data_IF_211082704748
#
_entry.id   IF_211082704748
#
_cell.length_a   1.000
_cell.length_b   1.000
_cell.length_c   1.000
_cell.angle_alpha   90.00
_cell.angle_beta   90.00
_cell.angle_gamma   90.00
#
_symmetry.space_group_name_H-M   'P 1'
#
loop_
_entity.id
_entity.type
_entity.pdbx_description
1 polymer ?
#
# COMPACT_ATOMS: atom_id res chain seq x y z
N UNK A 1 -2.51 -1.99 3.48
CA UNK A 1 -1.74 -0.72 3.51
C UNK A 1 0.04 -1.54 4.11
N UNK A 2 0.48 -2.01 3.00
CA UNK A 2 1.50 -3.13 3.67
C UNK A 2 2.95 -1.92 4.00
N UNK A 3 4.07 -1.86 4.62
CA UNK A 3 5.52 -1.80 4.71
C UNK A 3 6.27 -2.25 4.23
N UNK A 4 7.21 -2.79 3.12
CA UNK A 4 7.46 -3.65 2.27
C UNK A 4 9.16 -3.53 2.33
N UNK A 5 9.70 -4.29 2.56
CA UNK A 5 11.45 -4.45 2.34
C UNK A 5 11.50 -4.47 0.86
N UNK A 6 12.06 -3.14 0.70
CA UNK A 6 12.18 -3.35 -0.75
C UNK A 6 13.17 -4.65 -1.59
N UNK A 7 13.81 -4.71 -0.44
CA UNK A 7 15.24 -6.19 -1.39
C UNK A 7 14.46 -7.43 -1.08
N UNK A 8 13.16 -7.52 -0.58
CA UNK A 8 13.06 -8.65 -0.36
C UNK A 8 12.39 -9.51 -1.93
N UNK A 9 12.53 -11.04 -1.99
CA UNK A 9 12.59 -11.06 -3.35
C UNK A 9 10.74 -10.92 -3.56
N UNK A 10 9.61 -10.63 -3.00
CA UNK A 10 8.16 -10.81 -3.30
C UNK A 10 7.55 -10.13 -2.37
N UNK A 11 6.67 -10.21 -2.48
CA UNK A 11 5.33 -9.37 -1.63
C UNK A 11 5.58 -9.74 -0.11
N UNK A 12 5.06 -10.69 -0.27
CA UNK A 12 5.08 -11.93 0.94
C UNK A 12 6.03 -11.60 2.29
N UNK A 13 7.37 -12.15 1.29
CA UNK A 13 8.57 -11.84 1.99
C UNK A 13 9.00 -10.75 2.49
N UNK A 14 8.95 -9.76 1.72
CA UNK A 14 8.65 -8.07 2.04
C UNK A 14 7.99 -7.32 3.08
N UNK A 15 7.05 -8.23 3.63
CA UNK A 15 5.84 -7.55 4.67
C UNK A 15 6.60 -7.45 6.17
N UNK A 16 6.58 -5.98 6.55
CA UNK A 16 7.27 -5.97 7.69
C UNK A 16 5.99 -5.53 8.90
N UNK A 17 4.99 -4.54 8.00
CA UNK A 17 4.30 -4.16 9.37
C UNK A 17 2.57 -3.84 7.82
N UNK A 18 1.76 -3.60 9.01
CA UNK A 18 0.97 -3.00 8.39
C UNK A 18 0.79 -1.56 8.89
N UNK A 19 0.64 -0.77 8.35
CA UNK A 19 -0.11 0.93 8.17
C UNK A 19 -1.21 1.02 7.64
N UNK A 20 -2.01 3.26 8.25
CA UNK A 20 -2.73 3.44 7.88
C UNK A 20 -1.84 4.49 6.73
N UNK A 21 -3.01 4.60 5.56
CA UNK A 21 -2.53 6.15 5.29
C UNK A 21 -3.51 7.15 5.47
N UNK A 22 -3.30 8.14 6.17
CA UNK A 22 -3.63 9.10 7.07
C UNK A 22 -4.04 10.45 6.38
N UNK A 23 -2.92 10.75 5.08
CA UNK A 23 -2.96 11.76 4.30
C UNK A 23 -2.55 11.04 3.06
N UNK A 24 -2.72 11.43 1.49
CA UNK A 24 -2.42 11.07 0.41
C UNK A 24 -0.47 10.99 0.03
N UNK A 25 0.08 11.68 1.26
CA UNK A 25 1.50 10.95 1.31
C UNK A 25 1.80 11.01 2.28
N UNK A 26 1.40 10.95 3.61
CA UNK A 26 1.61 10.29 4.78
C UNK A 26 1.26 8.80 5.16
N UNK A 27 1.97 8.31 5.95
CA UNK A 27 1.57 7.01 6.15
C UNK A 27 1.80 6.42 7.73
N UNK A 28 0.80 6.53 8.67
CA UNK A 28 1.24 5.82 10.30
C UNK A 28 0.91 4.23 10.59
N UNK A 29 2.21 4.19 10.84
CA UNK A 29 2.58 2.45 11.53
C UNK A 29 2.45 2.74 12.85
N UNK A 30 1.48 1.87 13.37
CA UNK A 30 0.95 1.58 14.60
C UNK A 30 2.01 0.19 14.89
N UNK A 31 2.78 0.31 16.35
CA UNK A 31 3.60 -0.51 16.76
C UNK A 31 4.89 -1.12 15.70
N UNK A 32 5.22 -0.05 15.32
CA UNK A 32 6.61 -0.34 14.12
C UNK A 32 7.94 -1.40 14.80
N UNK A 33 8.09 -2.32 13.69
CA UNK A 33 9.21 -3.70 14.18
C UNK A 33 10.03 -2.99 13.89
N UNK A 34 11.26 -3.47 14.66
CA UNK A 34 12.66 -2.79 15.25
C UNK A 34 12.90 -2.60 13.76
N UNK A 35 12.40 -3.47 12.34
CA UNK A 35 13.48 -3.63 10.91
C UNK A 35 13.41 -2.25 10.74
N UNK A 36 12.25 -1.23 10.93
CA UNK A 36 12.25 -0.20 10.16
C UNK A 36 12.86 0.94 10.99
N UNK A 37 13.50 0.75 11.61
CA UNK A 37 14.54 1.58 12.32
C UNK A 37 15.88 1.73 12.27
N UNK A 38 16.37 0.80 10.68
CA UNK A 38 17.28 0.64 10.25
C UNK A 38 17.62 1.32 8.89
N UNK A 39 18.35 2.00 9.12
CA UNK A 39 18.76 3.29 7.99
C UNK A 39 19.09 2.90 7.01
N UNK A 40 19.95 1.44 6.69
CA UNK A 40 20.72 0.98 5.39
C UNK A 40 19.22 0.69 4.80
N UNK A 41 18.41 0.08 5.01
CA UNK A 41 17.33 -0.50 4.50
C UNK A 41 16.59 0.55 3.54
N UNK A 42 15.95 0.02 2.73
CA UNK A 42 14.87 0.53 1.83
C UNK A 42 13.61 -0.14 1.73
N UNK A 43 12.46 0.86 2.22
CA UNK A 43 11.07 0.40 2.09
C UNK A 43 10.49 0.99 0.96
N UNK A 44 9.22 0.02 1.04
CA UNK A 44 8.37 0.34 -0.32
C UNK A 44 6.97 0.57 0.30
N UNK A 45 6.06 1.38 0.38
CA UNK A 45 4.79 0.92 0.89
C UNK A 45 3.64 0.45 -0.38
N UNK A 46 3.33 -0.59 0.18
CA UNK A 46 2.16 -1.11 -0.78
C UNK A 46 0.53 -0.74 -0.20
N UNK A 47 -0.40 -0.03 -1.22
CA UNK A 47 -1.51 0.75 -0.77
C UNK A 47 -2.41 -0.26 -2.24
N UNK A 48 -3.56 -0.60 -1.06
CA UNK A 48 -4.55 -1.21 -2.00
C UNK A 48 -5.70 -1.66 -1.43
N UNK A 49 -6.28 -2.21 -1.52
CA UNK A 49 -8.19 -2.44 -1.37
C UNK A 49 -7.74 -3.85 -0.51
N UNK A 50 -8.93 -4.43 0.79
CA UNK A 50 -8.91 -5.26 1.09
C UNK A 50 -9.72 -6.34 0.45
N UNK A 51 -10.38 -6.04 -0.01
CA UNK A 51 -10.70 -7.10 -1.59
C UNK A 51 -9.72 -6.38 -3.10
N UNK A 52 -9.37 -7.69 -3.46
CA UNK A 52 -8.74 -7.47 -4.42
C UNK A 52 -8.99 -8.51 -5.80
N UNK A 53 -9.53 -7.61 -6.75
CA UNK A 53 -9.68 -7.77 -8.38
C UNK A 53 -8.92 -7.99 -9.36
N UNK A 54 -9.02 -8.49 -10.30
CA UNK A 54 -7.95 -8.53 -11.91
C UNK A 54 -7.52 -7.20 -12.05
N UNK A 55 -8.24 -5.99 -12.11
CA UNK A 55 -7.97 -4.65 -12.27
C UNK A 55 -8.21 -4.02 -10.94
N UNK A 56 -7.70 -4.26 -9.88
CA UNK A 56 -7.50 -3.09 -8.71
C UNK A 56 -6.17 -2.28 -8.96
N UNK A 57 -6.11 -1.37 -8.65
CA UNK A 57 -5.02 -0.29 -8.78
C UNK A 57 -4.13 -0.99 -7.61
N UNK A 58 -2.56 -1.03 -7.69
CA UNK A 58 -1.12 -1.23 -6.78
C UNK A 58 -0.79 0.15 -6.96
N UNK A 59 -0.37 1.05 -5.69
CA UNK A 59 0.22 1.90 -5.39
C UNK A 59 1.35 1.00 -5.01
N UNK A 60 2.49 1.15 -5.45
CA UNK A 60 3.89 0.92 -4.97
C UNK A 60 4.85 2.19 -4.41
N UNK A 61 4.65 2.65 -3.70
CA UNK A 61 5.51 3.77 -3.40
C UNK A 61 6.96 3.93 -2.51
N UNK A 62 7.50 4.52 -2.85
CA UNK A 62 8.82 4.65 -2.07
C UNK A 62 8.42 5.43 -0.80
N UNK A 63 9.18 5.22 0.51
CA UNK A 63 8.86 6.18 1.27
C UNK A 63 10.46 6.85 1.19
N UNK A 64 10.53 8.42 1.59
CA UNK A 64 11.77 9.18 2.02
C UNK A 64 12.25 9.25 3.30
N UNK A 65 11.18 9.37 4.02
CA UNK A 65 11.38 10.04 5.54
C UNK A 65 10.68 8.79 6.28
N UNK A 66 11.06 8.23 7.79
CA UNK A 66 10.89 8.50 9.09
C UNK A 66 10.87 9.24 9.76
N UNK A 67 9.95 8.87 10.64
CA UNK A 67 9.75 9.63 12.27
C UNK A 67 9.11 8.52 13.47
N UNK A 68 9.43 8.58 14.38
CA UNK A 68 9.03 7.76 15.74
C UNK A 68 8.44 8.74 16.85
N UNK A 69 7.56 8.12 16.91
CA UNK A 69 6.38 8.58 18.22
C UNK A 69 6.93 7.93 19.50
N UNK A 70 7.50 8.26 20.80
CA UNK A 70 7.68 7.72 21.50
C UNK A 70 7.69 8.40 23.27
N UNK A 71 7.38 8.00 23.90
CA UNK A 71 7.42 8.15 25.15
C UNK A 71 8.48 8.48 25.85
N UNK A 72 9.26 9.48 26.40
CA UNK A 72 10.46 9.89 26.94
C UNK A 72 11.11 8.67 27.72
N UNK A 73 10.66 8.12 28.25
CA UNK A 73 10.48 7.07 29.35
C UNK A 73 10.40 5.38 28.49
N UNK A 74 10.13 5.90 27.35
CA UNK A 74 9.96 4.26 25.87
C UNK A 74 10.46 4.47 24.70
N UNK A 75 11.66 5.37 24.63
CA UNK A 75 12.15 5.88 23.83
C UNK A 75 12.58 4.76 22.57
N UNK A 76 12.67 3.06 23.57
CA UNK A 76 13.02 2.33 22.75
C UNK A 76 12.04 1.00 22.34
N UNK A 77 10.67 2.03 22.56
CA UNK A 77 9.76 1.33 22.24
C UNK A 77 9.24 2.39 21.69
N UNK A 78 8.86 2.95 20.79
CA UNK A 78 7.76 3.55 20.17
C UNK A 78 6.41 3.40 19.68
N UNK A 79 5.07 4.09 20.27
CA UNK A 79 3.81 3.79 20.14
C UNK A 79 3.85 3.69 18.22
N UNK A 80 4.20 4.37 17.88
CA UNK A 80 3.96 4.64 16.51
C UNK A 80 4.77 5.04 15.43
N UNK A 81 5.49 4.87 14.29
CA UNK A 81 5.94 5.06 13.58
C UNK A 81 5.26 6.43 12.13
N UNK A 82 6.08 7.79 11.50
CA UNK A 82 4.71 7.85 10.43
C UNK A 82 6.21 7.84 9.33
N UNK A 83 5.92 7.50 7.58
CA UNK A 83 6.33 7.82 6.37
C UNK A 83 6.16 9.00 5.55
N UNK A 84 7.12 9.37 4.80
CA UNK A 84 6.28 10.17 3.61
C UNK A 84 6.90 9.61 2.81
N UNK A 85 5.68 9.52 1.59
CA UNK A 85 5.93 9.04 0.10
C UNK A 85 6.13 9.70 -0.62
N UNK A 86 6.87 9.63 -1.75
CA UNK A 86 7.66 10.25 -2.46
C UNK A 86 6.86 10.88 -3.55
N UNK A 87 5.19 10.01 -3.66
CA UNK A 87 4.09 10.09 -4.39
C UNK A 87 2.90 10.43 -3.72
N UNK A 88 2.17 11.18 -3.95
CA UNK A 88 0.94 10.82 -3.56
C UNK A 88 0.20 9.51 -3.72
N UNK A 89 -0.67 9.01 -2.71
CA UNK A 89 -1.42 7.37 -3.46
C UNK A 89 -2.75 8.67 -4.25
N UNK A 90 -3.10 7.27 -5.07
CA UNK A 90 -4.28 7.31 -5.50
C UNK A 90 -5.58 6.98 -4.69
N UNK A 91 -5.39 6.63 -3.55
CA UNK A 91 -6.40 5.94 -2.15
C UNK A 91 -6.20 7.75 -1.34
N UNK A 92 -7.52 7.58 -0.98
CA UNK A 92 -7.42 8.40 -0.29
C UNK A 92 -7.37 8.12 1.51
N UNK A 93 -7.35 8.97 2.19
CA UNK A 93 -7.26 8.54 3.91
C UNK A 93 -8.01 7.61 3.92
N UNK A 94 -7.55 6.76 5.32
CA UNK A 94 -8.22 5.88 5.85
C UNK A 94 -8.27 6.08 7.37
N UNK A 95 -8.17 6.67 7.77
CA UNK A 95 -8.50 7.32 9.01
C UNK A 95 -9.23 8.34 9.35
N UNK A 96 -10.68 8.09 9.86
CA UNK A 96 -11.66 9.00 10.33
C UNK A 96 -10.85 10.38 11.28
N UNK A 97 -11.82 11.33 11.77
CA UNK A 97 -11.98 12.21 12.36
C UNK A 97 -11.22 11.58 13.67
N UNK A 98 -10.33 12.00 14.94
CA UNK A 98 -9.89 11.65 16.12
C UNK A 98 -9.73 12.49 16.75
N UNK A 99 -10.02 13.18 18.04
CA UNK A 99 -10.14 13.81 18.89
C UNK A 99 -8.70 13.54 20.00
N UNK A 100 -7.59 13.86 20.02
CA UNK A 100 -6.18 14.35 20.58
C UNK A 100 -6.63 13.79 21.69
N UNK A 101 -7.53 15.03 22.56
CA UNK A 101 -7.83 14.32 24.13
C UNK A 101 -8.20 13.05 24.71
N UNK A 102 -9.28 12.36 23.51
CA UNK A 102 -9.43 11.13 23.39
C UNK A 102 -8.86 9.96 23.24
N UNK A 103 -7.94 10.29 22.16
CA UNK A 103 -6.49 9.21 21.65
C UNK A 103 -6.02 9.11 22.97
N UNK A 104 -5.03 10.18 23.92
CA UNK A 104 -4.32 10.01 24.20
C UNK A 104 -5.19 9.26 25.95
N UNK A 105 -5.85 9.51 26.29
CA UNK A 105 -6.80 8.95 27.39
C UNK A 105 -6.48 7.28 27.01
N UNK A 106 -7.47 7.31 25.92
CA UNK A 106 -7.29 5.73 25.26
C UNK A 106 -6.08 5.18 24.87
N UNK A 107 -4.93 5.19 24.94
CA UNK A 107 -3.64 4.95 24.48
C UNK A 107 -3.10 4.55 26.26
N UNK A 108 -3.50 5.44 27.01
CA UNK A 108 -3.41 4.98 28.19
C UNK A 108 -3.82 4.53 28.81
N UNK A 109 -5.62 4.01 28.72
CA UNK A 109 -5.88 2.81 29.07
C UNK A 109 -5.67 1.57 28.41
N UNK A 110 -4.84 1.41 27.28
CA UNK A 110 -4.95 0.73 26.29
C UNK A 110 -3.11 0.41 26.53
N UNK A 111 -2.23 0.91 27.57
CA UNK A 111 -1.26 0.74 28.01
C UNK A 111 0.01 1.21 26.15
N UNK A 112 -0.48 1.94 25.71
CA UNK A 112 0.48 2.43 24.52
C UNK A 112 -0.47 1.79 23.39
N UNK A 113 -0.68 0.53 23.24
CA UNK A 113 -1.86 -0.18 21.97
C UNK A 113 -2.47 0.69 21.14
N UNK A 114 -1.86 1.31 19.99
CA UNK A 114 -2.25 2.40 19.36
C UNK A 114 -3.39 1.63 18.63
N UNK A 115 -3.18 0.20 17.59
CA UNK A 115 -4.09 -0.52 17.11
C UNK A 115 -5.35 -0.65 18.22
N UNK A 116 -5.29 -0.91 19.23
CA UNK A 116 -6.29 -1.09 20.03
C UNK A 116 -7.25 0.40 20.23
N UNK A 117 -6.16 1.21 20.43
CA UNK A 117 -6.85 2.36 20.54
C UNK A 117 -8.16 3.25 19.22
N UNK A 118 -7.18 3.18 18.43
CA UNK A 118 -7.60 3.17 16.61
C UNK A 118 -9.43 3.08 16.79
N UNK A 119 -9.11 1.35 17.12
CA UNK A 119 -10.51 0.73 16.83
C UNK A 119 -11.13 0.80 18.08
N UNK A 120 -11.24 1.66 18.80
CA UNK A 120 -12.18 2.07 20.42
C UNK A 120 -13.04 2.95 19.82
N UNK A 121 -11.90 3.74 19.30
CA UNK A 121 -12.32 5.34 18.97
C UNK A 121 -13.40 5.25 17.21
N UNK A 122 -13.30 4.10 16.86
CA UNK A 122 -13.64 3.76 15.42
C UNK A 122 -13.16 4.51 14.48
N UNK A 123 -11.78 5.34 14.84
CA UNK A 123 -10.99 5.97 13.91
C UNK A 123 -10.37 4.93 12.54
N UNK A 124 -9.99 4.03 12.78
CA UNK A 124 -9.96 2.85 11.30
C UNK A 124 -10.81 1.89 11.19
N UNK A 125 -11.74 1.46 10.37
CA UNK A 125 -12.39 -0.21 10.43
C UNK A 125 -11.42 -1.02 10.78
N UNK A 126 -12.35 -2.38 11.58
CA UNK A 126 -11.92 -3.45 12.32
C UNK A 126 -11.67 -4.17 11.14
N UNK A 127 -9.98 -5.06 11.50
CA UNK A 127 -9.63 -5.61 10.85
C UNK A 127 -9.06 -4.88 9.52
N UNK A 128 -8.26 -3.98 9.33
CA UNK A 128 -7.12 -3.18 8.13
C UNK A 128 -6.34 -3.70 8.88
N UNK A 129 -5.89 -3.93 9.64
CA UNK A 129 -4.30 -4.34 9.92
C UNK A 129 -4.13 -5.87 9.22
N UNK A 130 -5.26 -6.79 9.13
CA UNK A 130 -5.20 -8.19 8.49
C UNK A 130 -4.82 -8.26 7.17
N UNK A 131 -3.30 -8.32 7.15
CA UNK A 131 -3.01 -9.10 5.67
C UNK A 131 -2.54 -10.75 5.54
N UNK A 132 -2.64 -11.11 4.65
CA UNK A 132 -2.64 -12.40 4.62
C UNK A 132 -1.63 -12.39 3.90
N UNK A 133 -0.75 -13.65 3.56
CA UNK A 133 0.11 -14.37 2.50
C UNK A 133 -0.61 -14.83 1.09
N UNK A 134 -1.76 -14.69 0.54
CA UNK A 134 -2.55 -14.98 -0.23
C UNK A 134 -2.95 -13.41 -0.77
N UNK A 135 -3.13 -12.85 0.01
CA UNK A 135 -3.77 -11.29 -0.44
C UNK A 135 -2.33 -10.92 -1.14
N UNK A 136 -1.24 -10.67 -0.13
CA UNK A 136 -0.35 -10.20 -0.64
C UNK A 136 0.66 -10.79 -1.99
N UNK A 137 0.16 -11.77 -2.10
CA UNK A 137 0.75 -12.88 -3.57
C UNK A 137 -0.21 -12.13 -4.46
N UNK A 138 -1.28 -12.20 -4.20
CA UNK A 138 -2.23 -11.53 -5.18
C UNK A 138 -2.23 -10.33 -5.88
N UNK A 139 -1.55 -9.53 -4.69
CA UNK A 139 -1.42 -7.79 -4.80
C UNK A 139 -0.07 -7.73 -5.77
N UNK A 140 1.44 -8.53 -5.34
CA UNK A 140 2.13 -8.88 -6.16
C UNK A 140 1.92 -9.10 -7.78
N UNK A 141 1.13 -10.51 -7.67
CA UNK A 141 0.88 -10.78 -9.05
C UNK A 141 0.28 -9.22 -9.91
N UNK A 142 -0.58 -8.78 -9.63
CA UNK A 142 -1.71 -7.24 -10.48
C UNK A 142 -0.50 -6.27 -10.27
N UNK A 143 0.13 -6.11 -9.67
CA UNK A 143 1.14 -5.29 -9.48
C UNK A 143 2.25 -5.06 -10.63
N UNK A 144 2.80 -6.47 -10.85
CA UNK A 144 3.71 -6.58 -11.96
C UNK A 144 2.79 -6.46 -13.35
N UNK A 145 1.86 -7.02 -13.28
CA UNK A 145 0.37 -6.83 -14.56
C UNK A 145 0.82 -5.33 -14.82
N UNK A 146 0.65 -4.77 -13.74
CA UNK A 146 0.67 -2.99 -14.30
C UNK A 146 1.79 -2.84 -14.74
N UNK A 147 2.52 -3.07 -14.60
CA UNK A 147 4.17 -2.73 -14.81
C UNK A 147 4.37 -3.14 -16.58
N UNK A 148 3.87 -4.35 -16.95
CA UNK A 148 3.96 -4.63 -18.40
C UNK A 148 3.57 -3.58 -19.24
N UNK A 149 4.04 -3.51 -20.36
CA UNK A 149 4.03 -2.37 -21.80
C UNK A 149 2.83 -2.57 -21.69
N UNK A 150 1.80 -1.04 -21.68
CA UNK A 150 0.59 -1.05 -22.64
C UNK A 150 0.64 -1.65 -23.90
N UNK A 151 -0.74 -2.46 -24.57
CA UNK A 151 -0.57 -2.39 -25.69
C UNK A 151 -0.38 -1.53 -26.87
N UNK A 152 -0.23 0.17 -26.34
CA UNK A 152 -0.35 0.89 -27.12
C UNK A 152 1.52 1.22 -27.24
N UNK A 153 2.40 0.62 -26.06
CA UNK A 153 3.39 0.56 -26.26
C UNK A 153 4.34 -0.57 -27.26
N UNK A 154 3.45 -1.36 -27.95
CA UNK A 154 3.67 -2.77 -28.38
C UNK A 154 4.30 -2.36 -29.78
N UNK A 155 5.47 -2.80 -30.34
CA UNK A 155 6.14 -2.70 -31.84
C UNK A 155 5.29 -4.10 -32.74
N UNK A 156 5.18 -3.56 -33.81
CA UNK A 156 4.45 -4.37 -35.16
C UNK A 156 5.61 -4.67 -35.46
N UNK A 157 5.97 -6.17 -36.22
CA UNK A 157 6.88 -6.61 -37.16
C UNK A 157 6.48 -6.03 -38.52
N UNK A 158 4.90 -6.07 -39.11
CA UNK A 158 4.54 -6.07 -40.18
C UNK A 158 2.94 -5.01 -39.57
N UNK A 159 2.42 -4.18 -40.98
CA UNK A 159 1.55 -3.30 -40.78
C UNK A 159 0.20 -4.10 -40.85
N UNK A 160 0.04 -5.91 -41.24
CA UNK A 160 -0.81 -6.66 -40.63
C UNK A 160 -1.05 -6.88 -39.05
N UNK A 161 -0.17 -7.05 -38.88
CA UNK A 161 0.45 -7.18 -36.96
C UNK A 161 -0.36 -6.12 -36.40
N UNK A 162 -0.02 -4.92 -36.73
CA UNK A 162 -0.61 -3.27 -36.14
C UNK A 162 -1.74 -2.79 -36.50
N UNK A 163 -2.47 -3.63 -37.98
CA UNK A 163 -4.15 -3.35 -37.96
C UNK A 163 -4.50 -3.94 -37.30
N UNK A 164 -4.27 -5.39 -36.83
CA UNK A 164 -5.07 -6.55 -35.70
C UNK A 164 -5.06 -5.81 -34.45
N UNK A 165 -4.10 -4.86 -34.01
CA UNK A 165 -3.39 -4.30 -32.87
C UNK A 165 -4.95 -3.25 -32.51
N UNK A 166 -4.93 -2.47 -33.89
CA UNK A 166 -5.51 -1.15 -33.87
C UNK A 166 -7.03 -1.94 -34.05
N UNK A 167 -7.54 -2.69 -34.48
CA UNK A 167 -9.46 -3.20 -34.77
C UNK A 167 -9.84 -3.63 -33.76
N UNK A 168 -8.83 -3.86 -32.68
CA UNK A 168 -9.31 -4.12 -31.12
C UNK A 168 -9.86 -2.86 -30.61
N UNK A 169 -9.36 -1.72 -30.57
CA UNK A 169 -9.77 -0.24 -29.89
C UNK A 169 -10.58 0.85 -30.73
N UNK A 170 -10.59 0.18 -32.34
CA UNK A 170 -11.43 1.20 -32.42
C UNK A 170 -12.44 0.12 -33.80
N UNK A 171 -13.75 0.29 -32.87
CA UNK A 171 -14.62 -0.16 -33.73
C UNK A 171 -14.83 0.22 -35.48
N UNK A 172 -14.21 0.37 -36.28
CA UNK A 172 -14.41 0.56 -37.46
C UNK A 172 -14.05 -0.49 -38.62
N UNK A 173 -13.37 -1.53 -37.84
CA UNK A 173 -12.77 -2.76 -38.90
C UNK A 173 -13.93 -3.62 -39.01
N UNK A 174 -14.02 -4.00 -40.02
CA UNK A 174 -15.55 -4.93 -40.72
C UNK A 174 -15.27 -6.26 -39.84
N UNK A 175 -16.72 -6.77 -39.21
CA UNK A 175 -16.70 -7.79 -38.32
C UNK A 175 -15.14 -8.92 -38.81
N UNK A 176 -14.63 -9.46 -37.41
CA UNK A 176 -13.89 -10.54 -38.02
C UNK A 176 -14.90 -11.87 -38.01
N UNK A 177 -14.60 -12.39 -38.89
CA UNK A 177 -15.15 -13.82 -39.31
C UNK A 177 -14.38 -14.14 -38.42
N UNK A 178 -14.55 -15.09 -37.69
CA UNK A 178 -13.69 -16.40 -36.67
C UNK A 178 -14.28 -17.45 -37.82
N UNK A 179 -13.50 -17.92 -38.63
CA UNK A 179 -13.35 -19.45 -39.23
C UNK A 179 -12.75 -20.46 -38.49
#
# INVERSE_FOLDING_TARGET
MSIQDRLAPDRVAGHLATGILVDGDVVLIPAPPEALFDRERQFQVLIFPTELTEHSKIDALDCWKFGSFALEDRERRPVAMTGRLTHHSTYAAQIGEVDSRRLASTLEDRDGDLWAALWELDAVPRGINEISPELLAQADRIEREQHLPKRTHHTFDDYGDMTGGWCIFFCFCLPHKHD
#
